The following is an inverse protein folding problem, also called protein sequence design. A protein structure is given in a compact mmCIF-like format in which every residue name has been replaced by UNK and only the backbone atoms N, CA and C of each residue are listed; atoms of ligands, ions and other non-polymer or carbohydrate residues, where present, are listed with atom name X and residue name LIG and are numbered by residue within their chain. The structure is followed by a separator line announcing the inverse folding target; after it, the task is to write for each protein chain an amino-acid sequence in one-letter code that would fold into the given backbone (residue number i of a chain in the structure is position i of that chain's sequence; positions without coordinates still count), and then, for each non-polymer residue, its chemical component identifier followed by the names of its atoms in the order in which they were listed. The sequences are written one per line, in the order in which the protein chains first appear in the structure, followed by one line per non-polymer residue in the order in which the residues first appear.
data_IF_365711792486
#
_entry.id   IF_365711792486
#
_cell.length_a   1.000
_cell.length_b   1.000
_cell.length_c   1.000
_cell.angle_alpha   90.00
_cell.angle_beta   90.00
_cell.angle_gamma   90.00
#
_symmetry.space_group_name_H-M   'P 1'
#
loop_
_entity.id
_entity.type
_entity.pdbx_description
1 polymer ?
#
# COMPACT_ATOMS: atom_id res chain seq x y z
N UNK A 1 25.63 18.33 48.08
CA UNK A 1 25.92 18.05 46.33
C UNK A 1 24.80 18.13 45.62
N UNK A 2 24.19 16.93 45.73
CA UNK A 2 22.87 16.14 44.85
C UNK A 2 21.88 17.68 44.34
N UNK A 3 21.68 18.33 46.01
CA UNK A 3 20.61 18.72 46.48
C UNK A 3 20.66 20.08 45.47
N UNK A 4 21.98 20.72 45.51
CA UNK A 4 22.21 21.86 45.37
C UNK A 4 22.12 21.78 43.96
N UNK A 5 22.51 20.83 43.03
CA UNK A 5 22.43 20.70 41.56
C UNK A 5 20.93 20.67 41.17
N UNK A 6 20.35 20.26 41.85
CA UNK A 6 18.57 19.80 41.62
C UNK A 6 18.33 21.31 41.81
N UNK A 7 18.43 22.01 42.87
CA UNK A 7 18.15 23.63 42.80
C UNK A 7 18.64 24.31 41.78
N UNK A 8 19.56 24.31 41.80
CA UNK A 8 20.04 24.92 40.58
C UNK A 8 19.56 25.07 38.85
N UNK A 9 19.28 23.69 38.51
CA UNK A 9 19.24 23.01 37.48
C UNK A 9 17.03 23.60 37.69
N UNK A 10 17.10 23.56 38.37
CA UNK A 10 15.01 24.07 38.33
C UNK A 10 14.78 25.23 38.59
N UNK A 11 15.65 26.15 39.21
CA UNK A 11 15.72 27.55 39.21
C UNK A 11 16.55 28.12 37.36
N UNK A 12 16.93 27.22 36.95
CA UNK A 12 17.82 27.55 35.50
C UNK A 12 17.36 26.85 34.77
N UNK A 13 15.92 26.40 34.50
CA UNK A 13 15.78 25.13 33.41
C UNK A 13 14.88 25.62 32.41
N UNK A 14 14.46 27.20 32.08
CA UNK A 14 14.17 27.87 30.90
C UNK A 14 15.82 28.41 29.86
N UNK A 15 16.65 28.87 30.82
CA UNK A 15 17.58 29.39 30.35
C UNK A 15 18.46 28.54 29.86
N UNK A 16 18.82 27.22 30.36
CA UNK A 16 19.89 26.03 29.95
C UNK A 16 19.03 25.33 28.69
N UNK A 17 17.66 24.96 28.54
CA UNK A 17 17.04 24.48 27.50
C UNK A 17 17.09 25.73 26.58
N UNK A 18 16.99 26.49 26.18
CA UNK A 18 17.48 27.58 25.66
C UNK A 18 18.76 27.74 24.77
N UNK A 19 19.52 27.72 25.90
CA UNK A 19 20.75 28.06 25.53
C UNK A 19 21.21 26.55 24.59
N UNK A 20 20.95 25.12 24.99
CA UNK A 20 20.87 23.88 24.64
C UNK A 20 20.24 24.11 23.20
N UNK A 21 18.80 24.56 22.75
CA UNK A 21 18.19 24.30 21.62
C UNK A 21 18.88 25.25 20.59
N UNK A 22 19.15 26.03 21.52
CA UNK A 22 19.97 26.99 20.07
C UNK A 22 21.00 26.37 19.82
N UNK A 23 21.91 25.62 20.99
CA UNK A 23 23.61 24.90 20.16
C UNK A 23 22.84 23.85 19.20
N UNK A 24 22.15 22.99 19.70
CA UNK A 24 21.77 22.11 18.99
C UNK A 24 20.91 22.24 17.46
N UNK A 25 20.33 23.77 17.32
CA UNK A 25 19.84 24.17 15.90
C UNK A 25 21.09 24.75 15.27
N UNK A 26 22.07 25.51 15.68
CA UNK A 26 23.33 26.00 14.89
C UNK A 26 24.40 24.66 14.38
N UNK A 27 24.08 23.68 15.47
CA UNK A 27 25.05 22.66 15.09
C UNK A 27 24.65 21.42 14.38
N UNK A 28 23.05 21.17 13.85
CA UNK A 28 22.61 20.40 13.55
C UNK A 28 22.96 19.60 11.86
N UNK A 29 23.63 20.19 11.18
CA UNK A 29 24.29 19.69 10.34
C UNK A 29 25.75 18.71 10.54
N UNK A 30 26.82 19.63 11.54
CA UNK A 30 27.59 19.09 11.77
C UNK A 30 27.20 17.93 12.47
N UNK A 31 26.27 17.71 13.95
CA UNK A 31 25.97 16.33 14.38
C UNK A 31 25.69 15.35 14.05
N UNK A 32 25.00 15.88 12.33
CA UNK A 32 24.35 15.03 11.69
C UNK A 32 25.43 14.10 10.93
N UNK A 33 26.20 14.76 10.49
CA UNK A 33 27.69 14.15 10.06
C UNK A 33 28.53 13.44 10.97
N UNK A 34 28.83 14.06 11.92
CA UNK A 34 29.42 12.85 13.03
C UNK A 34 28.60 12.01 13.42
N UNK A 35 27.01 11.83 13.76
CA UNK A 35 26.70 10.82 13.63
C UNK A 35 26.85 9.53 12.52
N UNK A 36 26.72 10.34 11.35
CA UNK A 36 26.67 9.17 10.09
C UNK A 36 27.64 8.68 10.05
N UNK A 37 29.17 9.12 10.15
CA UNK A 37 30.31 8.92 10.49
C UNK A 37 30.62 7.83 11.55
N UNK A 38 29.61 7.84 12.57
CA UNK A 38 30.00 7.09 13.45
C UNK A 38 29.66 5.58 14.12
N UNK A 39 28.04 5.96 13.17
CA UNK A 39 27.76 5.17 12.89
C UNK A 39 28.04 4.00 12.32
N UNK A 40 28.87 4.29 11.01
CA UNK A 40 29.77 3.88 9.44
C UNK A 40 30.71 2.98 10.08
N UNK A 41 31.46 3.97 11.15
CA UNK A 41 32.73 3.01 11.75
C UNK A 41 32.32 2.24 12.80
N UNK A 42 31.18 2.32 13.88
CA UNK A 42 30.94 0.94 14.67
C UNK A 42 29.84 0.35 13.94
N UNK A 43 29.20 0.17 12.87
CA UNK A 43 28.20 -0.36 12.62
C UNK A 43 27.85 -1.57 13.46
N UNK A 44 28.69 -2.60 12.65
CA UNK A 44 29.02 -4.19 13.41
C UNK A 44 28.39 -4.18 15.04
N UNK A 45 29.38 -3.08 15.29
CA UNK A 45 28.89 -3.56 16.87
C UNK A 45 27.86 -3.06 17.58
N UNK A 46 27.45 -1.77 16.72
CA UNK A 46 25.82 -1.68 17.22
C UNK A 46 24.62 -1.96 16.51
N UNK A 47 24.85 -3.05 15.73
CA UNK A 47 24.00 -4.03 15.27
C UNK A 47 24.43 -5.53 16.05
N UNK A 48 25.54 -5.91 16.25
CA UNK A 48 25.70 -7.08 16.88
C UNK A 48 24.81 -6.95 18.59
N UNK A 49 25.03 -5.53 19.31
CA UNK A 49 24.61 -4.80 20.50
C UNK A 49 22.67 -5.02 20.40
N UNK A 50 22.56 -4.27 19.24
CA UNK A 50 20.91 -4.47 19.19
C UNK A 50 20.59 -5.80 18.80
N UNK A 51 21.25 -6.46 18.23
CA UNK A 51 20.98 -8.13 17.98
C UNK A 51 20.51 -9.16 19.65
N UNK A 52 21.78 -8.36 20.04
CA UNK A 52 21.69 -9.13 21.69
C UNK A 52 20.35 -8.35 22.52
N UNK A 53 20.69 -7.01 22.60
CA UNK A 53 19.21 -6.34 23.25
C UNK A 53 18.05 -6.91 22.90
N UNK A 54 17.38 -7.52 21.07
CA UNK A 54 16.27 -7.92 20.83
C UNK A 54 16.24 -9.41 21.39
N UNK A 55 17.18 -10.36 21.12
CA UNK A 55 17.16 -11.66 21.48
C UNK A 55 17.07 -11.96 23.29
N UNK A 56 17.54 -10.70 24.24
CA UNK A 56 17.61 -10.90 25.52
C UNK A 56 15.67 -10.39 26.13
N UNK A 57 15.18 -9.44 24.90
CA UNK A 57 13.84 -8.90 25.41
C UNK A 57 12.37 -9.49 24.07
N UNK A 58 12.96 -10.96 23.92
CA UNK A 58 11.99 -11.10 22.84
C UNK A 58 10.88 -11.31 23.79
N UNK A 59 9.83 -10.19 23.08
CA UNK A 59 8.16 -10.60 23.41
C UNK A 59 8.16 -9.29 24.52
N UNK A 60 9.04 -8.57 25.05
CA UNK A 60 9.09 -7.35 26.05
C UNK A 60 7.91 -6.44 25.07
N UNK A 61 7.85 -6.02 24.04
CA UNK A 61 7.03 -5.29 23.62
C UNK A 61 5.60 -5.55 23.03
N UNK A 62 5.66 -6.74 23.20
CA UNK A 62 4.01 -7.69 22.80
C UNK A 62 3.71 -7.71 24.27
N UNK A 63 4.25 -7.56 25.00
CA UNK A 63 3.78 -8.31 26.68
C UNK A 63 3.48 -6.25 27.21
N UNK A 64 4.28 -5.52 26.95
CA UNK A 64 4.32 -3.58 27.31
C UNK A 64 2.84 -3.54 26.31
N UNK A 65 2.58 -3.94 25.12
CA UNK A 65 1.49 -3.38 24.26
C UNK A 65 0.45 -3.68 25.08
N UNK A 66 0.55 -5.12 25.28
CA UNK A 66 -0.82 -6.06 25.87
C UNK A 66 -1.16 -5.46 27.40
N UNK A 67 -0.43 -5.10 28.00
CA UNK A 67 -0.97 -3.84 29.20
C UNK A 67 -1.18 -2.98 29.10
N UNK A 68 -0.52 -1.79 28.19
CA UNK A 68 -1.10 -0.66 27.74
C UNK A 68 -1.84 -0.28 26.92
N UNK A 69 -2.19 -1.58 25.82
CA UNK A 69 -2.95 -1.22 24.99
C UNK A 69 -4.23 -0.52 24.63
N UNK A 70 -4.85 -0.54 26.40
CA UNK A 70 -6.44 0.49 26.53
C UNK A 70 -5.51 1.79 27.08
N UNK A 71 -4.69 2.05 27.23
CA UNK A 71 -4.47 3.43 27.94
C UNK A 71 -3.62 4.06 26.56
N UNK A 72 -2.77 3.53 25.64
CA UNK A 72 -2.31 3.51 24.26
C UNK A 72 -3.79 4.27 23.58
N UNK A 73 -5.09 3.68 23.26
CA UNK A 73 -5.97 3.65 22.26
C UNK A 73 -6.69 4.87 23.24
N UNK A 74 -6.78 4.85 24.41
CA UNK A 74 -7.56 6.35 24.58
C UNK A 74 -6.75 7.50 24.60
N UNK A 75 -5.33 7.56 24.63
CA UNK A 75 -4.63 8.60 24.39
C UNK A 75 -4.47 8.80 23.18
N UNK A 76 -4.21 8.28 22.10
CA UNK A 76 -4.62 7.65 20.94
C UNK A 76 -5.97 8.36 20.08
N UNK A 77 -7.33 8.58 20.81
CA UNK A 77 -8.43 8.86 20.76
C UNK A 77 -8.14 10.46 21.13
N UNK A 78 -7.55 10.49 22.08
CA UNK A 78 -7.70 12.21 23.05
C UNK A 78 -6.89 12.84 21.97
N UNK A 79 -5.88 12.57 21.49
CA UNK A 79 -4.88 12.89 20.37
C UNK A 79 -5.41 13.39 19.28
N UNK A 80 -6.67 12.06 18.55
CA UNK A 80 -7.05 12.65 17.35
C UNK A 80 -7.77 13.27 17.45
N UNK A 81 -8.60 13.60 18.75
CA UNK A 81 -9.64 14.30 19.02
C UNK A 81 -9.50 16.07 19.33
N UNK A 82 -8.14 16.06 19.88
CA UNK A 82 -7.88 17.58 19.70
C UNK A 82 -7.17 17.95 18.85
N UNK A 83 -6.99 16.93 17.41
CA UNK A 83 -5.68 17.76 16.95
C UNK A 83 -6.49 17.27 15.11
N UNK A 84 -7.24 16.61 14.90
CA UNK A 84 -8.25 16.46 14.04
C UNK A 84 -8.23 17.03 12.73
N UNK A 85 -8.50 18.56 12.94
CA UNK A 85 -9.09 19.35 11.91
C UNK A 85 -7.70 19.52 11.41
N UNK A 86 -6.59 19.80 12.02
CA UNK A 86 -4.77 19.95 11.32
C UNK A 86 -4.70 18.70 10.78
N UNK A 87 -4.94 17.08 11.47
CA UNK A 87 -4.42 16.20 10.57
C UNK A 87 -5.20 16.11 9.52
N UNK A 88 -6.44 16.48 9.34
CA UNK A 88 -7.20 16.37 8.09
C UNK A 88 -6.60 17.32 7.21
N UNK A 89 -6.47 18.99 7.98
CA UNK A 89 -5.89 19.52 6.64
C UNK A 89 -4.92 19.33 5.74
N UNK A 90 -3.83 18.99 6.88
CA UNK A 90 -2.18 18.75 6.00
C UNK A 90 -2.85 17.14 5.49
N UNK A 91 -3.69 16.11 6.01
CA UNK A 91 -3.99 15.00 4.74
C UNK A 91 -4.22 15.41 3.61
N UNK A 92 -5.27 16.13 3.60
CA UNK A 92 -6.12 16.97 2.46
C UNK A 92 -4.82 17.97 1.38
N UNK A 93 -4.15 18.45 2.04
CA UNK A 93 -2.78 19.65 1.28
C UNK A 93 -1.97 18.16 0.37
N UNK A 94 -1.32 17.61 1.58
CA UNK A 94 -0.37 16.18 0.85
C UNK A 94 -1.37 15.47 -0.43
N UNK A 95 -2.46 15.43 -0.36
CA UNK A 95 -2.97 14.32 -1.17
C UNK A 95 -3.72 15.48 -2.80
N UNK A 96 -3.75 16.36 -2.32
CA UNK A 96 -4.04 17.17 -3.08
C UNK A 96 -2.87 18.09 -3.97
N UNK A 97 -1.94 18.04 -3.27
CA UNK A 97 -0.43 18.34 -3.91
C UNK A 97 0.07 17.90 -5.39
N UNK A 98 0.11 18.39 -6.23
CA UNK A 98 0.27 17.58 -8.07
C UNK A 98 1.31 17.27 -8.11
N UNK A 99 2.61 17.44 -7.56
CA UNK A 99 4.10 16.77 -8.00
C UNK A 99 4.00 15.21 -6.90
N UNK A 100 3.16 14.93 -5.76
CA UNK A 100 2.71 14.29 -5.04
C UNK A 100 2.00 13.13 -5.48
N UNK A 101 0.88 13.58 -5.80
CA UNK A 101 -0.09 12.50 -6.75
C UNK A 101 0.83 12.29 -8.09
N UNK A 102 1.60 13.37 -9.05
CA UNK A 102 2.21 12.68 -10.08
C UNK A 102 3.43 11.34 -9.54
N UNK A 103 4.16 11.75 -8.85
CA UNK A 103 5.31 10.96 -8.10
C UNK A 103 4.37 9.48 -7.96
N UNK A 104 3.50 9.60 -7.25
CA UNK A 104 2.58 8.63 -6.11
C UNK A 104 2.43 7.48 -7.97
N UNK A 105 1.64 8.15 -8.60
CA UNK A 105 0.67 7.78 -10.25
C UNK A 105 2.16 7.26 -10.89
N UNK A 106 3.09 7.59 -10.47
CA UNK A 106 4.45 7.48 -11.51
C UNK A 106 5.11 6.03 -11.24
N UNK A 107 4.93 6.18 -9.59
CA UNK A 107 5.61 5.09 -8.29
C UNK A 107 4.60 3.57 -9.02
N UNK A 108 2.89 4.32 -8.65
CA UNK A 108 1.93 2.73 -9.09
C UNK A 108 1.97 2.80 -10.49
N UNK A 109 2.04 2.80 -11.18
CA UNK A 109 2.07 2.26 -13.07
C UNK A 109 3.24 1.43 -12.75
N UNK A 110 4.15 2.11 -12.88
CA UNK A 110 5.50 1.39 -12.66
C UNK A 110 5.54 -0.23 -11.57
N UNK A 111 5.00 0.13 -10.41
CA UNK A 111 4.18 -1.58 -9.80
C UNK A 111 3.30 -2.24 -10.13
N UNK A 112 2.15 -1.73 -10.63
CA UNK A 112 1.75 -2.30 -11.57
C UNK A 112 1.91 -3.27 -12.57
N UNK A 113 2.79 -2.32 -13.43
CA UNK A 113 3.28 -3.05 -14.72
C UNK A 113 4.43 -4.69 -14.09
N UNK A 114 4.98 -3.94 -13.42
CA UNK A 114 6.14 -5.21 -12.66
C UNK A 114 5.23 -5.99 -12.16
N UNK A 115 4.01 -5.79 -11.47
CA UNK A 115 3.63 -6.78 -10.77
C UNK A 115 2.87 -7.84 -11.60
N UNK A 116 2.18 -7.43 -12.70
CA UNK A 116 1.64 -7.66 -13.93
C UNK A 116 2.06 -8.96 -14.51
N UNK A 117 3.50 -8.60 -14.90
CA UNK A 117 4.59 -9.20 -15.36
C UNK A 117 5.02 -10.22 -14.52
N UNK A 118 5.17 -10.53 -13.48
CA UNK A 118 5.43 -11.67 -11.98
C UNK A 118 4.22 -12.28 -11.71
N UNK A 119 3.21 -11.85 -11.60
CA UNK A 119 1.83 -12.62 -11.00
C UNK A 119 0.86 -12.63 -12.47
N UNK A 120 0.63 -14.03 -12.82
CA UNK A 120 -0.50 -13.98 -13.97
C UNK A 120 -1.89 -14.06 -13.47
N UNK A 121 -1.65 -14.33 -12.28
CA UNK A 121 -3.02 -14.50 -11.85
C UNK A 121 -3.86 -12.70 -11.43
N UNK A 122 -2.88 -12.31 -10.93
CA UNK A 122 -3.13 -10.55 -10.60
C UNK A 122 -3.52 -9.77 -11.88
N UNK A 123 -2.47 -10.29 -13.20
CA UNK A 123 -2.93 -9.65 -14.46
C UNK A 123 -4.09 -9.84 -15.11
N UNK A 124 -4.50 -11.60 -14.94
CA UNK A 124 -5.65 -12.06 -15.66
C UNK A 124 -7.23 -11.47 -14.68
N UNK A 125 -6.80 -11.62 -13.12
CA UNK A 125 -8.09 -10.68 -12.26
C UNK A 125 -8.43 -9.15 -12.67
N UNK A 126 -7.02 -8.37 -12.87
CA UNK A 126 -6.95 -7.03 -12.86
C UNK A 126 -7.81 -6.59 -15.11
N UNK A 127 -7.28 -7.62 -16.08
CA UNK A 127 -8.00 -7.39 -16.80
C UNK A 127 -9.55 -7.88 -17.58
N UNK A 128 -9.69 -9.00 -16.33
CA UNK A 128 -11.25 -9.81 -16.56
C UNK A 128 -11.99 -8.80 -15.42
N UNK A 129 -11.38 -8.23 -14.26
CA UNK A 129 -12.26 -6.77 -14.03
C UNK A 129 -12.60 -5.72 -14.88
N UNK A 130 -11.70 -5.35 -15.78
CA UNK A 130 -11.99 -4.41 -16.62
C UNK A 130 -13.00 -4.48 -17.82
N UNK A 131 -12.83 -5.44 -18.15
CA UNK A 131 -13.69 -5.90 -18.91
C UNK A 131 -15.06 -6.16 -18.93
N UNK A 132 -15.42 -6.81 -17.86
CA UNK A 132 -16.45 -7.04 -16.92
C UNK A 132 -17.14 -5.46 -16.45
N UNK A 133 -16.09 -4.62 -16.24
CA UNK A 133 -16.62 -3.10 -16.10
C UNK A 133 -17.13 -2.73 -17.11
N UNK A 134 -15.84 -2.57 -17.94
CA UNK A 134 -16.86 -2.27 -19.32
C UNK A 134 -17.85 -2.53 -20.32
N UNK A 135 -17.54 -4.05 -20.38
CA UNK A 135 -19.19 -4.19 -21.31
C UNK A 135 -20.20 -4.05 -20.12
N UNK A 136 -20.54 -3.84 -19.10
CA UNK A 136 -21.57 -3.37 -18.10
C UNK A 136 -22.10 -2.21 -18.43
N UNK A 137 -20.93 -1.51 -18.16
CA UNK A 137 -21.13 -0.01 -18.42
C UNK A 137 -21.55 1.36 -19.55
N UNK A 138 -20.87 0.04 -20.92
CA UNK A 138 -20.89 0.34 -22.48
C UNK A 138 -22.76 0.27 -22.68
N UNK A 139 -23.00 -0.76 -22.10
CA UNK A 139 -24.46 -1.09 -21.84
C UNK A 139 -25.30 -0.08 -21.07
N UNK A 140 -24.81 0.69 -20.68
CA UNK A 140 -25.35 2.25 -19.69
C UNK A 140 -25.89 1.41 -18.50
N UNK A 141 -25.30 0.32 -18.18
CA UNK A 141 -25.71 -0.14 -16.48
C UNK A 141 -24.74 -0.24 -15.93
N UNK A 142 -25.11 0.07 -14.18
CA UNK A 142 -24.14 0.02 -13.39
C UNK A 142 -23.96 -1.38 -12.33
N UNK A 143 -22.59 -1.66 -12.50
CA UNK A 143 -21.70 -2.77 -11.85
C UNK A 143 -22.10 -3.01 -10.45
N UNK A 144 -23.17 -4.32 -10.10
CA UNK A 144 -23.78 -4.04 -8.67
C UNK A 144 -23.33 -5.69 -7.55
N UNK A 145 -22.93 -6.54 -8.48
CA UNK A 145 -22.55 -7.99 -8.08
C UNK A 145 -20.53 -7.67 -8.22
N UNK A 146 -20.29 -8.74 -7.46
CA UNK A 146 -18.68 -9.02 -7.50
C UNK A 146 -18.34 -9.57 -9.03
N UNK A 147 -17.27 -9.67 -9.35
CA UNK A 147 -16.87 -9.82 -10.68
C UNK A 147 -16.97 -11.85 -10.73
N UNK A 148 -16.66 -12.11 -9.54
CA UNK A 148 -16.45 -13.73 -9.71
C UNK A 148 -18.42 -13.91 -9.49
N UNK A 149 -19.44 -13.59 -9.01
CA UNK A 149 -20.33 -13.87 -9.06
C UNK A 149 -21.16 -13.90 -10.49
N UNK A 150 -20.52 -12.65 -11.20
CA UNK A 150 -21.18 -12.79 -12.83
C UNK A 150 -20.58 -13.33 -13.40
N UNK A 151 -19.35 -13.75 -13.47
CA UNK A 151 -18.34 -14.85 -14.20
C UNK A 151 -18.96 -16.46 -13.55
N UNK A 152 -19.76 -16.17 -12.60
CA UNK A 152 -19.82 -17.96 -11.85
C UNK A 152 -18.58 -18.61 -11.98
N UNK A 153 -17.65 -18.23 -11.62
CA UNK A 153 -16.61 -19.21 -11.43
C UNK A 153 -15.60 -18.48 -10.53
N UNK A 154 -14.59 -18.80 -9.88
CA UNK A 154 -13.32 -18.62 -9.18
C UNK A 154 -12.43 -18.03 -9.76
N UNK A 155 -11.13 -16.87 -9.83
CA UNK A 155 -10.41 -16.42 -10.69
C UNK A 155 -9.19 -17.82 -11.13
N UNK A 156 -9.24 -18.81 -10.33
CA UNK A 156 -8.38 -19.77 -10.76
C UNK A 156 -9.10 -20.65 -11.70
N UNK A 157 -10.14 -20.85 -11.20
CA UNK A 157 -11.23 -21.91 -12.42
C UNK A 157 -11.09 -20.95 -13.67
N UNK A 158 -11.07 -19.65 -13.96
CA UNK A 158 -11.23 -18.90 -14.74
C UNK A 158 -9.78 -19.02 -15.77
N UNK A 159 -8.42 -19.42 -14.90
CA UNK A 159 -7.72 -19.12 -15.54
C UNK A 159 -7.23 -20.73 -16.15
N UNK A 160 -7.56 -21.75 -15.55
CA UNK A 160 -7.41 -22.84 -16.05
C UNK A 160 -8.31 -22.89 -17.20
N UNK A 161 -9.22 -22.32 -17.44
CA UNK A 161 -10.60 -22.57 -18.28
C UNK A 161 -9.79 -21.76 -19.64
N UNK A 162 -9.07 -20.69 -19.60
CA UNK A 162 -8.79 -19.74 -20.61
C UNK A 162 -7.29 -20.56 -20.87
N UNK A 163 -6.53 -21.08 -20.02
CA UNK A 163 -5.34 -22.24 -20.45
C UNK A 163 -5.39 -23.48 -21.20
N UNK A 164 -6.52 -24.12 -20.83
CA UNK A 164 -7.28 -24.86 -21.52
C UNK A 164 -7.90 -24.49 -23.14
N UNK A 165 -7.92 -23.36 -23.56
CA UNK A 165 -8.41 -23.05 -24.86
C UNK A 165 -7.20 -21.87 -25.63
N UNK A 166 -5.47 -21.91 -24.58
CA UNK A 166 -4.78 -21.17 -25.33
C UNK A 166 -4.87 -21.61 -26.61
N UNK A 167 -3.95 -21.27 -27.82
CA UNK A 167 -3.94 -21.10 -29.10
C UNK A 167 -2.64 -22.15 -28.98
N UNK A 168 -1.48 -22.23 -29.86
CA UNK A 168 -0.30 -22.06 -30.38
C UNK A 168 0.58 -20.85 -30.16
N UNK A 169 1.56 -21.05 -29.00
CA UNK A 169 2.18 -19.97 -29.15
C UNK A 169 1.59 -18.99 -27.72
N UNK A 170 0.50 -19.28 -27.50
CA UNK A 170 -0.18 -18.42 -26.13
C UNK A 170 0.11 -18.86 -24.79
N UNK A 171 0.77 -17.91 -23.85
CA UNK A 171 1.15 -18.34 -22.89
C UNK A 171 0.58 -16.92 -21.60
N UNK A 172 0.56 -16.82 -20.66
CA UNK A 172 1.11 -15.58 -19.66
C UNK A 172 2.03 -14.48 -20.02
N UNK A 173 3.69 -15.63 -20.41
CA UNK A 173 4.51 -14.31 -20.58
C UNK A 173 4.12 -13.33 -21.37
N UNK A 174 3.58 -14.22 -22.32
CA UNK A 174 2.89 -12.92 -23.69
C UNK A 174 1.71 -12.61 -23.76
N UNK A 175 1.08 -12.28 -22.53
CA UNK A 175 -0.32 -11.62 -22.46
C UNK A 175 0.24 -9.79 -22.43
N UNK A 176 -0.12 -9.61 -23.61
CA UNK A 176 -0.54 -8.42 -24.33
C UNK A 176 0.02 -8.65 -25.93
N UNK A 177 0.16 -9.47 -26.32
CA UNK A 177 0.00 -10.33 -27.31
C UNK A 177 -1.42 -10.95 -28.11
N UNK A 178 -2.35 -11.62 -26.98
CA UNK A 178 -3.41 -11.70 -27.12
C UNK A 178 -4.45 -10.79 -25.84
N UNK A 179 -5.67 -11.05 -26.06
CA UNK A 179 -6.48 -10.37 -24.50
C UNK A 179 -7.69 -11.44 -24.59
N UNK A 180 -8.10 -11.43 -23.84
CA UNK A 180 -9.41 -12.49 -23.56
C UNK A 180 -10.85 -11.21 -23.90
N UNK A 181 -11.72 -12.21 -24.67
CA UNK A 181 -13.05 -11.06 -25.55
C UNK A 181 -13.74 -12.33 -25.19
N UNK A 182 -15.26 -11.82 -25.55
CA UNK A 182 -16.25 -12.39 -25.15
C UNK A 182 -16.19 -13.08 -26.87
N UNK A 183 -16.84 -14.41 -26.78
CA UNK A 183 -17.44 -15.34 -27.97
C UNK A 183 -18.64 -14.90 -27.87
N UNK A 184 -19.61 -14.57 -27.99
CA UNK A 184 -20.66 -13.39 -27.97
C UNK A 184 -20.81 -12.31 -27.59
N UNK A 185 -20.76 -11.46 -28.42
CA UNK A 185 -20.52 -10.02 -28.16
C UNK A 185 -21.14 -9.35 -26.69
N UNK A 186 -21.11 -8.74 -26.14
CA UNK A 186 -21.96 -8.11 -25.12
C UNK A 186 -23.11 -6.92 -25.77
N UNK A 187 -22.38 -6.08 -26.69
CA UNK A 187 -23.84 -5.49 -27.17
C UNK A 187 -24.61 -6.10 -27.77
N UNK A 188 -25.37 -7.83 -28.04
CA UNK A 188 -26.48 -7.81 -28.54
C UNK A 188 -27.54 -8.37 -27.19
N UNK A 189 -26.97 -7.96 -25.72
CA UNK A 189 -27.61 -7.49 -24.66
C UNK A 189 -28.70 -6.81 -24.77
N UNK A 190 -29.92 -7.69 -24.25
CA UNK A 190 -31.30 -6.06 -24.43
C UNK A 190 -31.37 -5.44 -23.15
N UNK A 191 -31.23 -6.70 -21.76
CA UNK A 191 -31.17 -6.17 -20.80
C UNK A 191 -30.16 -6.66 -19.64
N UNK A 192 -30.19 -5.60 -18.69
CA UNK A 192 -28.76 -6.04 -17.62
C UNK A 192 -28.71 -7.46 -17.36
N UNK A 193 -29.80 -8.27 -17.35
CA UNK A 193 -29.56 -9.70 -16.88
C UNK A 193 -29.12 -10.30 -17.62
N UNK A 194 -29.24 -10.26 -19.00
CA UNK A 194 -28.46 -10.76 -20.47
C UNK A 194 -27.03 -10.63 -20.60
N UNK A 195 -26.87 -9.03 -19.80
CA UNK A 195 -25.18 -8.57 -20.07
C UNK A 195 -24.48 -9.24 -19.17
N UNK A 196 -24.81 -9.63 -17.83
CA UNK A 196 -24.51 -10.52 -16.95
C UNK A 196 -24.47 -11.88 -17.39
N UNK A 197 -25.34 -12.69 -18.38
CA UNK A 197 -25.48 -13.92 -19.17
C UNK A 197 -24.06 -13.89 -19.94
N UNK A 198 -24.02 -12.86 -20.84
CA UNK A 198 -22.92 -13.01 -21.54
C UNK A 198 -21.76 -12.07 -21.21
N UNK A 199 -21.22 -12.35 -19.73
CA UNK A 199 -20.27 -12.18 -19.09
C UNK A 199 -19.91 -13.25 -18.09
N UNK A 200 -20.93 -14.57 -18.37
CA UNK A 200 -20.25 -16.03 -17.93
C UNK A 200 -18.65 -16.39 -18.41
N UNK A 201 -18.29 -17.06 -17.23
CA UNK A 201 -16.76 -17.29 -17.94
C UNK A 201 -17.05 -18.08 -18.96
N UNK A 202 -18.08 -19.02 -18.79
CA UNK A 202 -17.86 -19.97 -20.65
C UNK A 202 -18.11 -19.20 -21.86
N UNK A 203 -18.41 -18.13 -21.45
CA UNK A 203 -18.52 -17.03 -23.15
C UNK A 203 -17.07 -15.99 -22.74
N UNK A 204 -16.12 -16.72 -22.16
CA UNK A 204 -14.72 -15.81 -23.04
C UNK A 204 -13.69 -16.58 -23.38
N UNK A 205 -12.94 -16.47 -23.86
CA UNK A 205 -11.81 -16.98 -24.72
C UNK A 205 -10.57 -15.82 -24.87
N UNK A 206 -9.51 -16.31 -25.16
CA UNK A 206 -8.16 -15.72 -25.38
C UNK A 206 -8.30 -15.53 -26.88
N UNK A 207 -7.99 -14.64 -27.57
CA UNK A 207 -7.77 -14.43 -28.60
C UNK A 207 -6.20 -13.48 -29.00
N UNK A 208 -5.79 -13.60 -30.54
CA UNK A 208 -4.74 -12.92 -30.45
C UNK A 208 -5.19 -11.62 -30.88
N UNK A 209 -4.17 -10.23 -30.44
CA UNK A 209 -4.27 -9.53 -30.96
C UNK A 209 -4.19 -8.51 -32.60
N UNK A 210 -5.19 -8.23 -32.51
CA UNK A 210 -4.67 -7.74 -34.24
C UNK A 210 -4.62 -6.59 -34.41
#
# INVERSE_FOLDING_TARGET
RKEYHRKYYENNKEKILEKTNKYHKENKEQRKKYYQKYYRENKEEIDDRNQKYKEENIGYDKKYYEIHKNEMKIKSKEYYSENRDEILEKSKKYYTDENIKKERNEYLKKYLKQRKKEDPLFSLISSIRSLIYSSIKNQGYSKESRTQEILRCSYIELKEYLESRFLDGMSWNNKGEWHIDHIKPTSLAKTKEEVYELNHYTNLQPLWAI
#
